data_IF_711119928004
#
_entry.id   IF_711119928004
#
_cell.length_a   1.000
_cell.length_b   1.000
_cell.length_c   1.000
_cell.angle_alpha   90.00
_cell.angle_beta   90.00
_cell.angle_gamma   90.00
#
_symmetry.space_group_name_H-M   'P 1'
#
loop_
_entity.id
_entity.type
_entity.pdbx_description
1 polymer ?
#
# COMPACT_ATOMS: atom_id res chain seq x y z
N UNK A 1 10.82 17.53 11.46
CA UNK A 1 10.15 16.43 12.16
C UNK A 1 9.59 15.57 11.08
N UNK A 2 9.75 14.47 10.51
CA UNK A 2 9.01 13.70 9.35
C UNK A 2 8.19 13.10 10.23
N UNK A 3 7.03 13.41 10.51
CA UNK A 3 6.05 12.24 10.87
C UNK A 3 5.50 11.24 9.79
N UNK A 4 6.32 10.95 9.44
CA UNK A 4 6.30 9.56 9.07
C UNK A 4 5.05 8.89 9.73
N UNK A 5 3.60 9.38 9.99
CA UNK A 5 2.35 8.58 10.23
C UNK A 5 2.54 7.34 9.36
N UNK A 6 1.90 6.47 10.02
CA UNK A 6 2.07 4.96 9.64
C UNK A 6 0.73 5.14 9.34
N UNK A 7 0.40 5.57 8.10
CA UNK A 7 -0.77 5.75 6.81
C UNK A 7 -1.02 3.99 6.61
N UNK A 8 -2.11 3.39 7.25
CA UNK A 8 -2.62 2.42 7.02
C UNK A 8 -4.02 2.56 5.80
N UNK A 9 -4.07 2.14 4.64
CA UNK A 9 -5.46 2.32 4.07
C UNK A 9 -5.57 1.64 3.56
N UNK A 10 -7.18 1.35 2.90
CA UNK A 10 -7.78 0.30 2.23
C UNK A 10 -7.46 -0.27 0.98
N UNK A 11 -7.99 -0.71 0.55
CA UNK A 11 -7.42 -1.70 -1.13
C UNK A 11 -8.27 -0.31 -2.30
N UNK A 12 -9.63 0.26 -1.35
CA UNK A 12 -10.25 1.42 -2.12
C UNK A 12 -9.51 2.47 -2.15
N UNK A 13 -9.53 3.23 -0.92
CA UNK A 13 -8.71 4.43 -0.70
C UNK A 13 -7.17 4.29 -1.57
N UNK A 14 -6.22 3.01 -1.07
CA UNK A 14 -4.84 3.24 -1.73
C UNK A 14 -5.26 3.18 -3.19
N UNK A 15 -5.90 2.57 -3.97
CA UNK A 15 -6.05 3.15 -5.41
C UNK A 15 -6.29 4.14 -5.89
N UNK A 16 -7.39 4.64 -4.86
CA UNK A 16 -7.19 6.56 -5.69
C UNK A 16 -6.26 7.18 -4.96
N UNK A 17 -5.35 7.16 -3.84
CA UNK A 17 -4.62 7.64 -3.05
C UNK A 17 -3.54 7.62 -4.15
N UNK A 18 -2.84 6.60 -4.96
CA UNK A 18 -1.95 6.64 -5.81
C UNK A 18 -2.34 6.12 -7.10
N UNK A 19 -3.67 7.56 -7.27
CA UNK A 19 -4.36 7.09 -8.53
C UNK A 19 -4.42 5.95 -9.52
N UNK A 20 -4.38 4.72 -9.32
CA UNK A 20 -4.36 2.94 -9.76
C UNK A 20 -5.43 2.39 -9.55
N UNK A 21 -5.65 1.16 -10.29
CA UNK A 21 -6.29 0.53 -10.41
C UNK A 21 -6.72 -0.19 -9.47
N UNK A 22 -7.58 -0.66 -8.78
CA UNK A 22 -7.76 -1.09 -7.92
C UNK A 22 -7.09 -2.87 -7.93
N UNK A 23 -7.15 -3.45 -9.17
CA UNK A 23 -6.36 -4.41 -9.05
C UNK A 23 -5.06 -4.59 -8.86
N UNK A 24 -4.29 -3.36 -9.73
CA UNK A 24 -2.69 -2.95 -9.84
C UNK A 24 -2.49 -3.09 -8.55
N UNK A 25 -3.34 -1.98 -7.90
CA UNK A 25 -2.72 -2.15 -6.40
C UNK A 25 -2.50 -2.83 -5.16
N UNK A 26 -3.92 -3.74 -5.31
CA UNK A 26 -3.87 -5.03 -4.80
C UNK A 26 -2.79 -6.29 -5.11
N UNK A 27 -2.52 -5.94 -6.25
CA UNK A 27 -1.44 -6.77 -6.97
C UNK A 27 0.34 -6.23 -6.12
N UNK A 28 -0.22 -5.06 -6.54
CA UNK A 28 1.32 -4.48 -6.07
C UNK A 28 1.45 -4.37 -4.51
N UNK A 29 0.75 -4.24 -3.70
CA UNK A 29 0.44 -4.43 -2.28
C UNK A 29 0.83 -5.78 -1.66
N UNK A 30 0.62 -6.83 -2.55
CA UNK A 30 1.06 -8.16 -2.14
C UNK A 30 2.53 -8.17 -2.19
N UNK A 31 2.64 -8.18 -3.76
CA UNK A 31 4.53 -7.91 -3.83
C UNK A 31 4.84 -7.51 -2.67
N UNK A 32 4.62 -6.02 -2.59
CA UNK A 32 5.03 -5.15 -1.54
C UNK A 32 5.00 -5.94 -0.34
N UNK A 33 4.60 -6.80 0.11
CA UNK A 33 4.32 -7.51 1.22
C UNK A 33 3.78 -6.32 2.52
N UNK A 34 3.10 -5.37 1.68
CA UNK A 34 2.20 -4.07 2.65
C UNK A 34 1.01 -4.73 3.34
N UNK A 35 0.51 -5.90 2.98
CA UNK A 35 -1.45 -6.33 3.34
C UNK A 35 -0.74 -6.48 5.03
N UNK A 36 -1.56 -6.28 5.24
CA UNK A 36 -2.12 -6.65 7.04
C UNK A 36 -3.34 -7.43 6.46
N UNK A 37 -3.90 -8.42 7.27
CA UNK A 37 -4.68 -9.20 7.51
C UNK A 37 -5.62 -9.44 9.14
N UNK A 38 -6.57 -8.60 9.52
CA UNK A 38 -6.60 -8.92 11.23
C UNK A 38 -8.13 -9.52 10.82
N UNK A 39 -7.99 -10.81 11.61
CA UNK A 39 -9.13 -11.51 11.41
C UNK A 39 -10.41 -10.83 11.80
N UNK A 40 -12.01 -10.69 10.44
CA UNK A 40 -12.81 -9.51 11.36
C UNK A 40 -13.01 -8.25 10.27
N UNK A 41 -11.71 -8.35 9.49
CA UNK A 41 -11.62 -6.82 9.23
C UNK A 41 -11.22 -6.70 7.78
N UNK A 42 -11.65 -5.82 6.80
CA UNK A 42 -11.07 -5.68 5.57
C UNK A 42 -9.16 -5.56 5.67
N UNK A 43 -8.72 -5.85 4.65
CA UNK A 43 -7.20 -5.95 4.40
C UNK A 43 -6.57 -4.11 4.09
N UNK A 44 -6.10 -4.21 5.33
CA UNK A 44 -5.03 -2.71 5.32
C UNK A 44 -3.49 -2.93 4.72
N UNK A 45 -3.02 -1.97 4.00
CA UNK A 45 -2.21 -1.84 3.18
C UNK A 45 -1.10 -0.49 3.77
N UNK A 46 -0.13 -1.25 4.28
CA UNK A 46 0.69 0.23 4.71
C UNK A 46 1.05 0.92 3.59
N UNK A 47 1.11 2.11 3.96
CA UNK A 47 1.46 3.08 2.58
C UNK A 47 3.16 3.24 2.62
N UNK A 48 3.85 2.86 3.78
CA UNK A 48 5.48 3.17 4.15
C UNK A 48 6.11 2.50 3.28
N UNK A 49 5.64 1.00 3.44
CA UNK A 49 6.00 -0.34 2.46
C UNK A 49 6.41 -0.65 1.47
N UNK A 50 4.82 -0.25 1.33
CA UNK A 50 4.14 0.10 -0.26
C UNK A 50 5.11 0.82 -1.17
N UNK A 51 5.56 2.30 -0.42
CA UNK A 51 6.10 3.32 -1.27
C UNK A 51 7.26 2.83 -1.35
N UNK A 52 8.11 2.38 0.03
CA UNK A 52 9.36 2.03 -0.61
C UNK A 52 9.75 0.76 -1.75
N UNK A 53 8.61 -0.23 -1.88
CA UNK A 53 8.81 -1.08 -2.85
C UNK A 53 9.00 -0.55 -4.17
N UNK A 54 7.40 0.50 -4.59
CA UNK A 54 7.49 1.54 -5.62
C UNK A 54 8.79 2.09 -6.32
N UNK A 55 9.17 3.02 -5.31
CA UNK A 55 10.73 3.79 -5.27
C UNK A 55 11.69 2.76 -5.51
N UNK A 56 11.81 1.26 -5.85
CA UNK A 56 12.82 0.46 -5.69
C UNK A 56 12.33 0.24 -7.57
N UNK A 57 11.27 0.15 -7.97
CA UNK A 57 10.43 -0.25 -9.10
C UNK A 57 10.77 0.73 -10.11
N UNK A 58 10.99 1.94 -9.93
CA UNK A 58 11.14 3.57 -10.66
C UNK A 58 12.73 3.62 -10.74
N UNK A 59 13.93 2.97 -9.99
CA UNK A 59 14.82 3.47 -9.78
C UNK A 59 15.42 1.90 -10.80
N UNK A 60 14.76 1.30 -11.72
CA UNK A 60 15.25 0.15 -12.19
C UNK A 60 15.20 0.69 -13.76
#
# INVERSE_FOLDING_TARGET
>A
MKNNDRRMVRYSEGALLYSMGLTMFQRLAKEANAVYIIEGMPPLVKCDVFETYIEKYRAK
#
